data_IF_965268120466
#
_entry.id   IF_965268120466
#
_cell.length_a   1.000
_cell.length_b   1.000
_cell.length_c   1.000
_cell.angle_alpha   90.00
_cell.angle_beta   90.00
_cell.angle_gamma   90.00
#
_symmetry.space_group_name_H-M   'P 1'
#
loop_
_entity.id
_entity.type
_entity.pdbx_description
1 polymer ?
#
# COMPACT_ATOMS: atom_id res chain seq x y z
N UNK A 1 -17.43 -15.75 26.08
CA UNK A 1 -15.64 -15.39 26.69
C UNK A 1 -15.89 -16.48 28.22
N UNK A 2 -15.13 -16.93 28.71
CA UNK A 2 -14.52 -17.22 29.91
C UNK A 2 -15.33 -16.44 30.88
N UNK A 3 -15.56 -16.68 31.70
CA UNK A 3 -16.51 -15.88 32.89
C UNK A 3 -15.36 -14.67 33.37
N UNK A 4 -15.11 -13.67 33.37
CA UNK A 4 -14.29 -12.70 34.15
C UNK A 4 -12.93 -12.19 33.54
N UNK A 5 -12.85 -12.31 32.14
CA UNK A 5 -11.60 -11.88 31.58
C UNK A 5 -11.98 -10.68 30.90
N UNK A 6 -11.82 -9.49 30.92
CA UNK A 6 -12.04 -8.38 30.58
C UNK A 6 -10.92 -7.56 29.14
N UNK A 7 -11.19 -7.37 28.41
CA UNK A 7 -10.24 -6.65 27.14
C UNK A 7 -10.67 -5.41 26.62
N UNK A 8 -9.81 -4.84 26.67
CA UNK A 8 -10.16 -3.44 25.66
C UNK A 8 -10.61 -2.93 24.28
N UNK A 9 -10.33 -4.11 23.76
CA UNK A 9 -10.87 -4.62 22.10
C UNK A 9 -11.68 -5.83 22.31
N UNK A 10 -12.93 -5.60 21.79
CA UNK A 10 -13.87 -7.14 21.61
C UNK A 10 -14.67 -7.06 20.24
N UNK A 11 -14.59 -7.92 19.72
CA UNK A 11 -14.95 -8.21 17.96
C UNK A 11 -16.11 -8.85 18.67
N UNK A 12 -17.68 -8.52 18.13
CA UNK A 12 -18.82 -9.06 18.09
C UNK A 12 -19.32 -9.21 16.75
N UNK A 13 -20.41 -10.40 16.63
CA UNK A 13 -21.06 -10.27 15.47
C UNK A 13 -22.76 -9.78 15.99
N UNK A 14 -23.27 -9.38 15.29
CA UNK A 14 -24.66 -9.25 15.08
C UNK A 14 -25.32 -10.00 14.19
N UNK A 15 -26.73 -9.98 14.02
CA UNK A 15 -27.72 -10.29 12.51
C UNK A 15 -29.32 -9.56 12.68
N UNK A 16 -29.11 -8.91 13.56
CA UNK A 16 -30.93 -8.33 14.09
C UNK A 16 -30.70 -7.50 14.57
N UNK A 17 -31.59 -6.33 14.05
CA UNK A 17 -31.69 -4.70 14.68
C UNK A 17 -32.69 -4.97 15.90
N UNK A 18 -33.72 -5.90 15.76
CA UNK A 18 -34.43 -5.84 16.54
C UNK A 18 -34.69 -7.62 16.88
N UNK A 19 -35.52 -8.12 18.35
CA UNK A 19 -35.55 -9.25 18.62
C UNK A 19 -36.62 -10.29 17.29
N UNK A 20 -35.66 -10.92 16.45
CA UNK A 20 -36.67 -11.61 15.53
C UNK A 20 -36.66 -11.13 14.02
N UNK A 21 -36.18 -10.44 13.94
CA UNK A 21 -35.81 -9.24 12.65
C UNK A 21 -34.67 -9.62 12.46
N UNK A 22 -33.98 -9.75 11.35
CA UNK A 22 -32.70 -10.14 10.62
C UNK A 22 -32.65 -8.71 9.60
N UNK A 23 -31.79 -8.00 10.15
CA UNK A 23 -31.04 -6.92 9.40
C UNK A 23 -29.73 -7.09 8.32
N UNK A 24 -30.73 -6.90 7.29
CA UNK A 24 -29.33 -7.04 5.94
C UNK A 24 -28.96 -5.46 5.44
N UNK A 25 -29.08 -4.52 6.21
CA UNK A 25 -28.64 -3.26 5.77
C UNK A 25 -27.64 -2.48 6.21
N UNK A 26 -27.06 -2.80 7.32
CA UNK A 26 -25.87 -2.28 7.73
C UNK A 26 -24.77 -3.33 8.13
N UNK A 27 -23.37 -2.89 7.82
CA UNK A 27 -22.28 -3.22 7.61
C UNK A 27 -21.60 -3.66 9.10
N UNK A 28 -21.24 -2.19 9.63
CA UNK A 28 -20.26 -2.90 11.53
C UNK A 28 -20.67 -1.36 11.98
N UNK A 29 -19.78 -0.92 13.02
CA UNK A 29 -19.68 0.12 13.83
C UNK A 29 -18.90 -0.41 14.99
N UNK A 30 -18.15 0.66 15.26
CA UNK A 30 -17.73 0.89 16.62
C UNK A 30 -16.80 1.81 17.65
N UNK A 31 -16.66 1.80 18.71
CA UNK A 31 -16.88 3.08 20.03
C UNK A 31 -15.37 3.26 19.77
N UNK A 32 -15.38 5.06 19.64
CA UNK A 32 -13.59 5.43 19.81
C UNK A 32 -13.72 5.25 21.67
N UNK A 33 -12.34 5.37 21.72
CA UNK A 33 -11.64 5.50 23.58
C UNK A 33 -12.32 6.68 24.22
N UNK A 34 -12.51 6.10 25.40
CA UNK A 34 -13.37 7.06 26.14
C UNK A 34 -14.54 7.54 25.69
N UNK A 35 -15.65 6.50 25.33
CA UNK A 35 -16.62 6.72 24.99
C UNK A 35 -17.62 6.89 26.05
N UNK A 36 -17.62 7.20 26.86
CA UNK A 36 -18.72 7.09 27.99
C UNK A 36 -20.07 7.00 28.24
N UNK A 37 -20.82 6.16 28.23
CA UNK A 37 -22.03 5.71 28.22
C UNK A 37 -22.60 4.75 29.19
N UNK A 38 -23.54 5.93 30.11
CA UNK A 38 -24.33 5.16 31.57
C UNK A 38 -23.56 4.70 32.70
N UNK A 39 -22.07 5.36 32.62
CA UNK A 39 -21.16 5.12 33.59
C UNK A 39 -20.47 4.16 33.10
N UNK A 40 -20.21 3.40 32.48
CA UNK A 40 -19.33 2.61 31.53
C UNK A 40 -18.97 3.07 30.18
N UNK A 41 -17.48 2.92 30.15
CA UNK A 41 -16.52 3.16 28.67
C UNK A 41 -16.52 1.56 27.61
N UNK A 42 -17.57 2.43 26.57
CA UNK A 42 -17.90 1.34 25.63
C UNK A 42 -16.26 1.27 24.75
N UNK A 43 -15.63 2.32 25.14
CA UNK A 43 -14.40 2.81 24.36
C UNK A 43 -13.92 0.98 23.68
N UNK A 44 -13.72 0.84 22.27
CA UNK A 44 -12.72 -0.43 22.08
C UNK A 44 -13.98 -1.80 21.62
N UNK A 45 -14.96 -1.50 21.39
CA UNK A 45 -15.92 -2.47 20.86
C UNK A 45 -16.22 -2.37 19.97
N UNK A 46 -16.20 -3.12 19.08
CA UNK A 46 -16.63 -3.12 17.42
C UNK A 46 -17.74 -4.64 17.08
N UNK A 47 -18.50 -3.99 16.08
CA UNK A 47 -19.80 -4.78 16.26
C UNK A 47 -19.73 -4.99 14.51
N UNK A 48 -20.28 -6.46 13.76
CA UNK A 48 -20.27 -6.28 12.18
C UNK A 48 -21.18 -7.27 12.06
N UNK A 49 -22.15 -7.12 11.48
CA UNK A 49 -23.49 -7.59 10.35
C UNK A 49 -22.99 -8.61 9.65
N UNK A 50 -22.71 -9.93 10.81
CA UNK A 50 -22.74 -11.42 10.31
C UNK A 50 -23.74 -11.67 8.59
N UNK A 51 -24.54 -11.33 8.66
CA UNK A 51 -25.31 -11.18 7.45
C UNK A 51 -24.98 -10.76 6.21
N UNK A 52 -23.84 -9.99 6.42
CA UNK A 52 -23.02 -9.56 5.45
C UNK A 52 -21.86 -10.69 4.92
N UNK A 53 -21.80 -11.17 3.93
CA UNK A 53 -21.35 -12.33 2.83
C UNK A 53 -19.32 -11.68 3.55
N UNK A 54 -19.53 -10.82 2.94
CA UNK A 54 -17.88 -9.95 3.40
C UNK A 54 -17.17 -10.03 4.93
N UNK A 55 -18.36 -9.95 6.23
CA UNK A 55 -18.35 -9.67 7.24
C UNK A 55 -17.84 -11.47 7.59
N UNK A 56 -19.17 -11.84 7.11
CA UNK A 56 -18.48 -13.55 7.44
C UNK A 56 -17.69 -14.75 6.91
N UNK A 57 -16.92 -14.17 5.60
CA UNK A 57 -15.77 -14.46 5.18
C UNK A 57 -14.52 -13.73 4.81
N UNK A 58 -14.29 -12.87 5.55
CA UNK A 58 -13.08 -12.23 5.40
C UNK A 58 -11.98 -12.39 4.41
N UNK A 59 -11.75 -13.88 4.65
CA UNK A 59 -10.25 -14.41 4.23
C UNK A 59 -10.28 -14.41 2.66
N UNK A 60 -11.75 -14.17 2.34
CA UNK A 60 -11.77 -14.86 0.80
C UNK A 60 -12.78 -13.47 0.16
N UNK A 61 -13.29 -12.45 0.76
CA UNK A 61 -13.64 -11.20 0.67
C UNK A 61 -12.95 -10.27 1.48
N UNK A 62 -12.35 -9.52 0.63
CA UNK A 62 -11.24 -8.29 1.28
C UNK A 62 -11.84 -6.78 1.48
N UNK A 63 -13.70 -6.55 1.16
CA UNK A 63 -14.06 -5.94 2.14
C UNK A 63 -14.39 -5.81 3.19
N UNK A 64 -14.25 -7.64 3.96
CA UNK A 64 -14.81 -7.80 5.40
C UNK A 64 -13.53 -7.58 6.00
N UNK A 65 -12.23 -8.17 5.40
CA UNK A 65 -11.11 -7.78 5.85
C UNK A 65 -10.69 -6.62 5.94
N UNK A 66 -10.65 -5.35 5.52
CA UNK A 66 -11.30 -3.80 5.10
C UNK A 66 -11.73 -3.19 6.46
N UNK A 67 -12.74 -3.95 6.32
CA UNK A 67 -14.01 -3.70 7.34
C UNK A 67 -13.76 -3.82 9.29
N UNK A 68 -13.06 -4.44 8.81
CA UNK A 68 -12.27 -5.51 10.71
C UNK A 68 -10.90 -4.14 10.77
N UNK A 69 -10.26 -4.25 9.65
CA UNK A 69 -9.04 -2.95 9.65
C UNK A 69 -9.48 -1.61 10.44
N UNK A 70 -10.55 -1.39 9.66
CA UNK A 70 -11.33 0.26 9.74
C UNK A 70 -11.91 0.51 11.27
N UNK A 71 -12.73 -0.87 11.94
CA UNK A 71 -13.49 -0.78 12.90
C UNK A 71 -12.23 -0.95 14.36
N UNK A 72 -11.02 -1.83 14.08
CA UNK A 72 -10.28 -1.55 15.14
C UNK A 72 -9.58 -0.13 14.66
N UNK A 73 -9.58 0.55 13.60
CA UNK A 73 -8.88 1.97 13.74
C UNK A 73 -10.05 3.12 14.72
N UNK A 74 -11.40 2.73 14.90
CA UNK A 74 -12.18 3.48 15.37
C UNK A 74 -11.84 2.95 16.96
N UNK A 75 -11.85 1.91 17.48
CA UNK A 75 -11.59 0.96 18.64
C UNK A 75 -10.05 2.23 19.02
N UNK A 76 -9.03 2.61 18.15
CA UNK A 76 -7.85 2.92 18.34
C UNK A 76 -7.93 4.48 18.56
N UNK A 77 -9.47 4.98 18.19
CA UNK A 77 -9.42 6.61 18.23
C UNK A 77 -9.23 7.08 16.98
N UNK A 78 -9.56 6.90 15.92
CA UNK A 78 -9.39 7.38 14.16
C UNK A 78 -11.10 7.38 13.71
N UNK A 79 -11.26 8.57 13.49
CA UNK A 79 -12.48 8.90 13.22
C UNK A 79 -12.67 8.81 11.61
N UNK A 80 -13.72 8.47 10.98
CA UNK A 80 -13.91 8.83 9.72
C UNK A 80 -13.29 10.36 9.19
N UNK A 81 -12.65 10.70 8.29
CA UNK A 81 -11.89 12.00 7.58
C UNK A 81 -12.97 12.91 7.36
N UNK A 82 -14.25 12.90 7.11
CA UNK A 82 -15.23 14.03 7.96
C UNK A 82 -16.24 13.51 8.76
N UNK A 83 -16.97 14.62 8.66
CA UNK A 83 -18.03 14.35 9.39
C UNK A 83 -19.44 13.82 9.12
N UNK A 84 -19.64 12.26 8.72
CA UNK A 84 -20.42 12.04 7.89
C UNK A 84 -20.59 10.65 8.80
N UNK A 85 -21.45 9.76 8.79
CA UNK A 85 -22.16 8.26 9.32
C UNK A 85 -22.60 7.89 8.27
N UNK A 86 -22.33 6.62 8.45
CA UNK A 86 -23.30 5.41 7.63
C UNK A 86 -24.98 5.82 7.91
N UNK A 87 -25.35 6.13 7.36
CA UNK A 87 -26.92 6.38 7.88
C UNK A 87 -27.53 7.86 8.55
N UNK A 88 -26.16 8.49 8.43
CA UNK A 88 -26.79 10.18 8.92
C UNK A 88 -27.05 11.20 7.84
N UNK A 89 -28.19 11.17 7.10
CA UNK A 89 -28.52 11.55 5.74
C UNK A 89 -28.08 10.99 4.50
N UNK A 90 -27.44 11.17 3.49
CA UNK A 90 -27.58 11.09 2.01
C UNK A 90 -25.62 11.99 1.81
N UNK A 91 -24.89 11.47 2.30
CA UNK A 91 -23.65 11.91 2.36
C UNK A 91 -22.89 11.51 0.95
N UNK A 92 -22.02 12.54 -0.05
CA UNK A 92 -21.55 12.32 -0.94
C UNK A 92 -19.95 12.70 -0.81
N UNK A 93 -19.03 12.06 -1.56
CA UNK A 93 -17.61 12.24 -1.66
C UNK A 93 -17.61 14.33 -2.18
N UNK A 94 -18.85 14.58 -2.35
CA UNK A 94 -18.94 16.15 -2.25
C UNK A 94 -18.88 17.29 -1.04
N UNK A 95 -19.62 16.16 -0.04
CA UNK A 95 -19.57 17.06 1.60
C UNK A 95 -17.76 16.34 2.46
N UNK A 96 -17.13 15.71 1.39
CA UNK A 96 -15.32 16.09 2.38
C UNK A 96 -15.12 17.60 2.85
N UNK A 97 -14.47 17.15 3.67
CA UNK A 97 -13.68 18.33 4.35
C UNK A 97 -12.10 18.48 3.88
N UNK A 98 -11.82 17.38 3.09
CA UNK A 98 -10.55 17.59 2.06
C UNK A 98 -10.83 16.68 1.00
N UNK A 99 -9.85 17.19 0.05
CA UNK A 99 -9.74 15.95 -1.35
C UNK A 99 -9.26 14.38 -1.04
N UNK A 100 -8.18 14.21 -0.39
CA UNK A 100 -7.76 13.06 0.33
C UNK A 100 -8.41 12.40 0.90
N UNK A 101 -9.97 12.39 1.28
CA UNK A 101 -10.97 11.49 1.85
C UNK A 101 -11.36 10.76 1.02
N UNK A 102 -10.44 9.96 0.89
CA UNK A 102 -10.51 8.68 -0.20
C UNK A 102 -10.02 7.46 0.47
N UNK A 103 -10.71 6.09 0.07
CA UNK A 103 -9.90 4.76 -0.02
C UNK A 103 -8.76 4.56 -1.01
N UNK A 104 -8.21 5.74 -1.28
CA UNK A 104 -6.50 5.56 -1.47
C UNK A 104 -5.35 6.20 -0.31
N UNK A 105 -5.89 7.14 0.28
CA UNK A 105 -5.37 7.23 1.73
C UNK A 105 -5.32 6.64 2.71
N UNK A 106 -6.78 6.75 3.07
CA UNK A 106 -7.25 6.15 4.23
C UNK A 106 -8.38 5.35 4.28
N UNK A 107 -8.27 3.94 5.07
CA UNK A 107 -9.23 2.91 5.13
C UNK A 107 -10.42 3.61 5.70
N UNK A 108 -10.44 4.70 6.82
CA UNK A 108 -11.46 5.37 7.50
C UNK A 108 -12.18 5.81 6.16
N UNK A 109 -11.75 6.32 5.14
CA UNK A 109 -13.25 6.69 4.13
C UNK A 109 -14.10 5.94 3.79
N UNK A 110 -15.35 6.06 3.36
CA UNK A 110 -15.92 5.35 2.94
C UNK A 110 -15.60 5.58 1.10
N UNK A 111 -15.31 6.94 0.55
CA UNK A 111 -15.18 7.05 -0.75
C UNK A 111 -14.43 6.75 -1.67
N UNK A 112 -14.61 6.15 -2.74
CA UNK A 112 -14.03 5.26 -3.78
C UNK A 112 -12.70 5.94 -3.90
N UNK A 113 -11.78 5.38 -4.41
CA UNK A 113 -9.90 6.11 -4.71
C UNK A 113 -10.81 6.75 -5.97
N UNK A 114 -11.31 5.77 -6.94
CA UNK A 114 -11.70 6.75 -8.26
C UNK A 114 -11.83 8.02 -7.79
N UNK A 115 -12.31 8.83 -6.89
CA UNK A 115 -12.43 10.34 -6.72
C UNK A 115 -11.33 10.90 -6.43
N UNK A 116 -10.12 10.49 -5.87
CA UNK A 116 -8.93 11.02 -6.51
C UNK A 116 -7.79 10.76 -7.39
N UNK A 117 -8.60 9.71 -8.57
CA UNK A 117 -7.93 9.21 -9.63
C UNK A 117 -7.00 8.06 -9.43
N UNK A 118 -7.04 7.48 -8.18
CA UNK A 118 -6.70 5.55 -8.08
C UNK A 118 -7.97 5.02 -8.62
N UNK A 119 -7.27 3.76 -8.48
CA UNK A 119 -8.25 2.47 -9.24
C UNK A 119 -7.19 1.09 -8.60
N UNK A 120 -8.47 0.68 -7.60
CA UNK A 120 -8.05 -0.83 -7.06
C UNK A 120 -8.36 -1.71 -7.59
N UNK A 121 -8.68 -1.81 -9.37
CA UNK A 121 -9.46 -2.76 -9.64
C UNK A 121 -10.58 -3.90 -9.03
N UNK A 122 -11.63 -2.83 -8.39
CA UNK A 122 -12.25 -3.54 -7.22
C UNK A 122 -11.75 -4.19 -6.11
N UNK A 123 -10.58 -4.20 -5.87
CA UNK A 123 -10.29 -4.59 -4.41
C UNK A 123 -10.27 -3.67 -3.40
N UNK A 124 -9.89 -3.58 -2.28
CA UNK A 124 -10.19 -3.05 -1.04
C UNK A 124 -8.76 -3.41 -0.33
N UNK A 125 -8.02 -2.57 0.15
CA UNK A 125 -6.82 -2.27 1.37
C UNK A 125 -7.19 -3.04 2.46
N UNK A 126 -6.26 -4.12 3.16
CA UNK A 126 -6.35 -4.60 3.92
C UNK A 126 -5.65 -4.85 5.43
N UNK A 127 -5.48 -2.83 4.86
CA UNK A 127 -4.11 -2.56 6.28
C UNK A 127 -4.01 -0.96 6.35
N UNK A 128 -3.74 -0.18 7.19
CA UNK A 128 -3.80 0.99 7.19
C UNK A 128 -3.11 1.49 5.94
N UNK A 129 -4.08 2.98 5.05
CA UNK A 129 -3.28 3.52 4.13
C UNK A 129 -2.65 4.54 4.66
N UNK A 130 -1.61 5.11 4.01
CA UNK A 130 -0.69 6.37 3.94
C UNK A 130 -1.01 7.47 5.31
N UNK A 131 -2.70 7.80 5.13
CA UNK A 131 -2.79 8.83 6.29
C UNK A 131 -3.26 8.13 7.39
N UNK A 132 -3.87 6.94 7.50
CA UNK A 132 -3.84 6.07 8.21
C UNK A 132 -2.69 5.94 9.16
N UNK A 133 -1.94 5.73 8.42
CA UNK A 133 -0.31 5.60 9.33
C UNK A 133 -0.25 6.66 10.37
N UNK A 134 0.14 8.15 9.48
CA UNK A 134 0.08 8.78 10.00
C UNK A 134 -0.72 9.64 11.24
N UNK A 135 -1.96 9.03 11.02
CA UNK A 135 -2.63 9.79 12.23
C UNK A 135 -2.48 8.38 13.00
N UNK A 136 -2.29 7.11 13.08
CA UNK A 136 -2.14 5.83 14.32
C UNK A 136 -0.88 6.50 15.06
N UNK A 137 -0.22 6.46 13.89
CA UNK A 137 1.69 7.30 14.35
C UNK A 137 1.66 8.74 15.22
N UNK A 138 0.82 9.44 15.10
CA UNK A 138 0.50 10.31 15.96
C UNK A 138 -0.30 10.63 16.94
N UNK A 139 -0.89 9.21 17.28
CA UNK A 139 -1.86 9.05 18.33
C UNK A 139 -0.53 8.28 19.67
N UNK A 140 0.18 7.18 19.19
CA UNK A 140 0.46 6.06 19.84
C UNK A 140 2.33 6.25 19.37
N UNK A 141 2.82 7.04 18.30
CA UNK A 141 4.25 7.06 18.17
C UNK A 141 4.54 5.88 16.84
N UNK A 142 5.24 6.48 16.16
CA UNK A 142 6.05 5.28 14.81
C UNK A 142 6.43 4.34 15.80
N UNK A 143 6.73 3.05 14.98
CA UNK A 143 7.10 1.87 15.59
C UNK A 143 8.32 1.65 14.52
N UNK A 144 9.72 1.68 15.56
CA UNK A 144 10.97 1.87 15.19
C UNK A 144 11.20 0.90 14.85
N UNK A 145 10.71 -0.61 15.45
CA UNK A 145 11.36 -2.20 15.52
C UNK A 145 10.78 -2.62 14.49
N UNK A 146 10.15 -1.89 13.74
CA UNK A 146 9.28 -2.84 12.68
C UNK A 146 9.87 -2.94 10.96
N UNK A 147 10.26 -4.24 10.78
CA UNK A 147 10.98 -4.49 9.78
C UNK A 147 12.95 -4.00 9.49
N UNK A 148 13.15 -3.77 10.73
CA UNK A 148 14.44 -3.19 10.29
C UNK A 148 15.52 -3.67 9.71
N UNK A 149 15.65 -4.61 9.41
CA UNK A 149 17.04 -5.45 8.55
C UNK A 149 15.91 -5.19 6.83
N UNK A 150 16.92 -5.93 6.11
CA UNK A 150 16.99 -6.03 4.51
C UNK A 150 15.60 -6.16 4.04
N UNK A 151 14.50 -5.43 3.74
CA UNK A 151 12.92 -6.19 3.93
C UNK A 151 12.59 -6.02 2.10
N UNK A 152 11.69 -7.29 0.99
CA UNK A 152 11.24 -7.41 0.17
C UNK A 152 9.94 -7.34 0.14
N UNK A 153 9.45 -6.50 -0.55
CA UNK A 153 7.89 -6.12 -0.80
C UNK A 153 6.84 -6.80 -2.05
N UNK A 154 6.20 -6.91 -2.29
CA UNK A 154 5.86 -7.84 -3.74
C UNK A 154 5.85 -9.11 -3.95
N UNK A 155 6.48 -9.22 -4.92
CA UNK A 155 7.16 -10.85 -4.92
C UNK A 155 7.95 -10.92 -4.29
N UNK A 156 8.63 -12.38 -4.25
CA UNK A 156 9.62 -13.12 -3.00
C UNK A 156 9.87 -11.80 -1.77
N UNK A 157 8.46 -11.95 -1.73
CA UNK A 157 8.65 -10.78 -0.12
C UNK A 157 9.04 -11.46 0.99
N UNK A 158 9.81 -11.42 1.77
CA UNK A 158 9.87 -11.54 3.23
C UNK A 158 9.68 -11.17 4.67
N UNK A 159 7.97 -10.22 4.18
CA UNK A 159 7.45 -9.25 5.53
C UNK A 159 6.89 -10.00 6.42
N UNK A 160 6.62 -11.37 5.13
CA UNK A 160 5.46 -12.45 6.45
C UNK A 160 4.23 -11.56 6.49
N UNK A 161 3.43 -10.75 5.68
CA UNK A 161 2.26 -10.25 5.55
C UNK A 161 1.99 -10.23 3.89
N UNK A 162 0.61 -10.72 4.22
CA UNK A 162 -0.39 -10.94 3.16
C UNK A 162 -0.60 -9.72 2.17
N UNK A 163 -0.94 -8.61 3.00
CA UNK A 163 -1.44 -7.38 2.07
C UNK A 163 -0.05 -6.96 1.57
N UNK A 164 1.37 -7.36 1.78
CA UNK A 164 3.12 -7.07 1.25
C UNK A 164 2.81 -7.52 0.33
N UNK A 165 2.07 -8.86 0.05
CA UNK A 165 2.78 -9.95 -0.83
C UNK A 165 1.91 -10.50 -1.83
N UNK A 166 2.97 -10.74 -3.20
CA UNK A 166 2.10 -11.32 -4.11
C UNK A 166 2.68 -12.75 -4.95
N UNK A 167 2.49 -13.48 -4.75
CA UNK A 167 3.11 -14.81 -5.53
C UNK A 167 2.58 -14.80 -7.34
N UNK A 168 1.93 -14.15 -7.37
CA UNK A 168 1.62 -14.24 -8.94
C UNK A 168 0.77 -12.63 -9.69
N UNK A 169 1.17 -12.98 -10.61
CA UNK A 169 0.21 -11.80 -11.63
C UNK A 169 -0.63 -11.32 -11.58
N UNK A 170 -1.85 -12.31 -11.30
CA UNK A 170 -3.33 -11.86 -11.27
C UNK A 170 -3.61 -11.37 -9.43
N UNK A 171 -2.42 -11.85 -7.98
CA UNK A 171 -3.06 -11.51 -7.22
C UNK A 171 -2.66 -9.71 -7.04
N UNK A 172 -3.17 -9.08 -6.64
CA UNK A 172 -2.93 -7.50 -6.89
C UNK A 172 -2.63 -7.02 -5.29
N UNK A 173 -1.95 -6.13 -5.39
CA UNK A 173 -1.22 -5.54 -3.70
C UNK A 173 -1.93 -3.96 -3.68
N UNK A 174 -2.32 -3.80 -2.55
CA UNK A 174 -3.03 -2.52 -2.06
C UNK A 174 -2.02 -2.23 -0.81
N UNK A 175 -0.70 -1.34 -0.94
CA UNK A 175 -0.77 -1.05 0.53
C UNK A 175 -0.10 0.33 0.81
N UNK A 176 0.14 0.78 2.03
CA UNK A 176 1.35 2.12 2.21
C UNK A 176 2.22 0.97 3.13
N UNK A 177 4.06 1.35 2.70
CA UNK A 177 4.85 0.41 3.39
C UNK A 177 5.21 1.47 4.42
N UNK A 178 5.08 1.18 5.75
CA UNK A 178 6.07 1.02 6.80
C UNK A 178 7.21 0.00 6.74
N UNK A 179 8.37 0.80 7.02
CA UNK A 179 9.69 0.28 7.66
C UNK A 179 10.22 1.25 8.38
N UNK A 180 11.47 0.64 8.82
CA UNK A 180 11.85 1.43 10.09
C UNK A 180 13.66 1.32 9.76
N UNK A 181 13.95 1.02 8.90
CA UNK A 181 15.23 0.14 8.35
C UNK A 181 15.88 -0.43 7.58
N UNK A 182 16.61 -1.05 7.09
CA UNK A 182 17.17 -1.91 6.21
C UNK A 182 17.98 -1.37 4.61
N UNK A 183 18.19 -2.33 3.79
CA UNK A 183 18.17 -2.10 2.55
C UNK A 183 16.83 -3.04 1.78
N UNK A 184 15.71 -1.83 1.61
CA UNK A 184 15.08 -2.69 0.95
C UNK A 184 14.26 -2.50 -0.64
N UNK A 185 13.64 -3.46 -0.88
CA UNK A 185 13.11 -3.94 -2.20
C UNK A 185 11.57 -3.70 -2.64
N UNK A 186 11.33 -3.07 -3.33
CA UNK A 186 10.21 -3.11 -3.78
C UNK A 186 10.30 -4.24 -5.28
N UNK A 187 9.82 -5.21 -5.06
CA UNK A 187 10.03 -6.38 -5.98
C UNK A 187 8.70 -6.44 -6.79
N UNK A 188 8.18 -6.27 -7.76
CA UNK A 188 7.31 -6.41 -8.65
C UNK A 188 7.35 -6.80 -9.91
N UNK A 189 8.27 -7.48 -9.99
CA UNK A 189 8.68 -8.17 -11.48
C UNK A 189 7.83 -9.29 -12.23
N UNK A 190 7.06 -9.82 -11.26
CA UNK A 190 6.35 -10.60 -11.55
C UNK A 190 5.30 -10.31 -11.99
N UNK A 191 4.77 -8.76 -12.38
CA UNK A 191 3.49 -7.98 -12.95
C UNK A 191 4.08 -8.09 -14.30
N UNK A 192 2.99 -8.06 -15.47
CA UNK A 192 2.87 -7.47 -16.71
C UNK A 192 2.64 -6.21 -17.22
N UNK A 193 1.71 -5.57 -16.62
CA UNK A 193 1.19 -4.42 -16.71
C UNK A 193 2.64 -3.05 -16.72
N UNK A 194 2.37 -2.44 -17.34
CA UNK A 194 2.92 -1.07 -17.46
C UNK A 194 3.29 -0.51 -15.63
N UNK A 195 4.16 -0.67 -14.85
CA UNK A 195 4.34 0.40 -14.14
C UNK A 195 4.71 1.48 -13.61
N UNK A 196 4.36 2.50 -12.80
CA UNK A 196 5.24 3.52 -12.20
C UNK A 196 5.51 3.45 -10.86
N UNK A 197 6.62 3.18 -10.50
CA UNK A 197 7.36 3.14 -9.09
C UNK A 197 8.39 4.14 -8.66
N UNK A 198 7.64 4.77 -7.81
CA UNK A 198 8.37 6.15 -6.61
C UNK A 198 8.79 5.39 -5.76
N UNK A 199 10.37 5.93 -5.52
CA UNK A 199 10.68 5.10 -4.17
C UNK A 199 10.93 6.22 -3.16
N UNK A 200 10.23 7.48 -3.50
CA UNK A 200 9.92 8.61 -3.06
C UNK A 200 9.03 8.58 -1.41
N UNK A 201 9.26 9.24 0.03
CA UNK A 201 8.00 9.18 0.77
C UNK A 201 7.21 9.66 0.33
N UNK A 202 5.95 9.38 1.02
CA UNK A 202 4.83 9.75 0.77
C UNK A 202 4.44 9.76 -0.70
N UNK A 203 4.63 9.45 -1.77
CA UNK A 203 4.90 9.11 -2.98
C UNK A 203 3.73 7.99 -3.11
N UNK A 204 3.27 7.83 -4.46
CA UNK A 204 2.21 6.98 -5.08
C UNK A 204 2.78 6.13 -5.97
N UNK A 205 2.34 4.70 -6.34
CA UNK A 205 3.14 4.45 -7.10
C UNK A 205 2.04 3.24 -7.87
N UNK A 206 1.92 3.22 -9.49
CA UNK A 206 0.74 2.20 -10.10
C UNK A 206 1.18 1.12 -10.30
N UNK A 207 0.88 -0.31 -9.84
CA UNK A 207 1.64 -1.12 -9.62
C UNK A 207 0.65 -2.48 -10.18
N UNK A 208 1.35 -3.18 -10.96
CA UNK A 208 0.27 -4.42 -10.87
C UNK A 208 -1.14 -4.22 -12.00
N UNK A 209 -1.03 -3.15 -12.73
CA UNK A 209 -2.54 -2.57 -13.86
C UNK A 209 -3.12 -1.72 -12.72
N UNK A 210 -3.25 -1.34 -11.57
CA UNK A 210 -3.70 -0.70 -10.37
C UNK A 210 -3.14 0.63 -10.96
N UNK A 211 -3.76 1.77 -10.35
CA UNK A 211 -3.11 3.16 -10.06
C UNK A 211 -3.09 3.69 -8.46
N UNK A 212 -2.03 4.33 -8.33
CA UNK A 212 -2.18 4.74 -7.20
C UNK A 212 -2.03 3.72 -6.00
N UNK A 213 -2.17 2.51 -6.09
CA UNK A 213 -2.20 1.49 -4.90
C UNK A 213 -1.35 1.11 -4.06
N UNK A 214 0.07 1.77 -4.28
CA UNK A 214 1.12 1.48 -3.40
C UNK A 214 1.58 2.65 -3.03
N UNK A 215 1.92 3.37 -1.56
CA UNK A 215 2.31 4.12 -1.51
C UNK A 215 3.69 3.59 -0.49
N UNK A 216 4.59 4.78 0.05
CA UNK A 216 4.94 4.77 1.46
C UNK A 216 4.85 5.28 2.25
N UNK A 217 5.28 5.25 2.94
CA UNK A 217 4.72 6.37 4.96
C UNK A 217 5.77 7.48 4.86
N UNK A 218 5.23 8.53 5.23
CA UNK A 218 6.76 9.66 5.63
C UNK A 218 7.51 9.09 7.02
N UNK A 219 8.84 9.62 6.32
CA UNK A 219 10.13 9.00 7.01
C UNK A 219 10.71 7.92 7.15
N UNK A 220 9.96 7.03 5.49
CA UNK A 220 10.51 5.32 5.23
C UNK A 220 11.56 5.63 4.30
N UNK A 221 12.40 4.91 3.88
CA UNK A 221 13.35 5.37 2.84
C UNK A 221 13.26 3.68 2.19
N UNK A 222 12.80 3.22 1.06
CA UNK A 222 12.80 2.25 0.21
C UNK A 222 14.24 2.28 -1.36
N UNK A 223 14.95 1.39 -0.77
CA UNK A 223 16.01 1.69 -1.74
C UNK A 223 16.03 1.21 -2.64
N UNK A 224 15.66 0.44 -2.90
CA UNK A 224 15.48 -0.58 -4.42
C UNK A 224 13.86 -0.80 -5.09
N UNK A 225 14.23 -1.13 -6.23
CA UNK A 225 12.83 -1.19 -7.03
C UNK A 225 12.92 -2.25 -8.11
N UNK A 226 12.18 -3.15 -8.56
CA UNK A 226 12.48 -4.28 -9.30
C UNK A 226 11.00 -4.26 -10.56
N UNK A 227 11.28 -3.77 -11.03
CA UNK A 227 9.98 -3.30 -12.64
C UNK A 227 9.71 -4.77 -12.82
N UNK A 228 8.80 -5.37 -13.69
CA UNK A 228 7.88 -6.29 -14.50
C UNK A 228 8.40 -6.16 -15.67
N UNK A 229 7.81 -7.14 -16.98
CA UNK A 229 7.75 -7.07 -18.35
C UNK A 229 6.69 -6.07 -18.93
N UNK A 230 6.49 -5.33 -18.43
CA UNK A 230 5.41 -3.95 -18.97
C UNK A 230 7.17 -2.97 -19.07
N UNK A 231 6.44 -1.84 -20.01
CA UNK A 231 6.86 -0.70 -19.90
C UNK A 231 7.11 -0.09 -18.68
N UNK A 232 7.72 0.12 -18.02
CA UNK A 232 7.76 0.77 -16.64
C UNK A 232 8.69 2.38 -16.34
N UNK A 233 8.00 3.44 -15.98
CA UNK A 233 8.78 4.35 -14.74
C UNK A 233 9.15 3.48 -13.39
N UNK A 234 10.62 3.88 -13.14
CA UNK A 234 10.94 3.76 -11.98
C UNK A 234 11.78 5.28 -11.23
N UNK A 235 11.77 5.25 -10.56
CA UNK A 235 11.66 6.83 -9.52
C UNK A 235 12.31 6.81 -8.39
N UNK A 236 14.09 6.52 -8.32
CA UNK A 236 14.23 6.60 -7.09
C UNK A 236 14.41 7.88 -6.28
N UNK A 237 14.81 8.06 -5.45
CA UNK A 237 15.02 8.97 -4.18
C UNK A 237 16.00 9.67 -3.96
N UNK A 238 16.52 10.25 -2.85
CA UNK A 238 18.06 10.69 -2.74
C UNK A 238 19.14 9.38 -1.96
N UNK A 239 19.14 8.55 -1.31
CA UNK A 239 20.08 7.62 -1.12
C UNK A 239 20.49 6.51 -2.24
N UNK A 240 21.32 5.64 -2.08
CA UNK A 240 21.66 5.04 -3.21
C UNK A 240 20.73 3.77 -3.92
N UNK A 241 20.12 4.03 -4.82
CA UNK A 241 19.04 2.93 -5.26
C UNK A 241 19.66 1.73 -6.14
N UNK A 242 19.06 0.84 -6.03
CA UNK A 242 19.19 -0.24 -7.52
C UNK A 242 18.25 -0.55 -8.08
N UNK A 243 18.23 0.52 -9.39
CA UNK A 243 16.81 -0.21 -10.01
C UNK A 243 16.92 -0.87 -11.46
N UNK A 244 16.60 -1.80 -11.42
CA UNK A 244 15.87 -2.72 -12.25
C UNK A 244 14.76 -2.54 -13.04
N UNK A 245 14.50 -2.17 -14.79
CA UNK A 245 13.67 -2.69 -15.48
C UNK A 245 13.11 -3.53 -15.65
N UNK A 246 13.85 -4.51 -15.47
CA UNK A 246 13.02 -5.84 -15.73
C UNK A 246 13.16 -5.92 -17.88
N UNK A 247 12.19 -6.81 -18.04
CA UNK A 247 11.76 -6.65 -19.90
C UNK A 247 10.81 -5.28 -20.06
N UNK A 248 11.04 -4.90 -21.43
CA UNK A 248 9.99 -3.91 -21.68
C UNK A 248 10.83 -2.74 -22.27
N UNK A 249 10.47 -1.62 -22.87
CA UNK A 249 11.51 -0.24 -22.66
C UNK A 249 11.39 0.30 -21.40
N UNK A 250 11.67 0.46 -20.76
CA UNK A 250 11.83 1.01 -19.29
C UNK A 250 12.40 2.74 -19.22
N UNK A 251 12.19 3.10 -18.40
CA UNK A 251 12.61 4.64 -18.21
C UNK A 251 13.14 4.77 -16.74
N UNK A 252 14.25 4.48 -16.40
CA UNK A 252 14.82 4.65 -14.75
C UNK A 252 15.27 6.19 -14.43
N UNK A 253 15.11 6.85 -13.60
CA UNK A 253 15.61 8.06 -12.95
C UNK A 253 16.29 7.58 -11.34
N UNK A 254 17.79 7.82 -11.34
CA UNK A 254 18.37 7.45 -9.78
C UNK A 254 18.00 8.83 -9.20
N UNK A 255 17.70 9.62 -9.07
CA UNK A 255 17.83 10.86 -8.19
C UNK A 255 18.89 11.55 -7.85
N UNK A 256 19.49 11.68 -6.44
CA UNK A 256 20.32 11.70 -5.74
C UNK A 256 21.55 10.19 -5.54
N UNK A 257 22.30 10.14 -4.91
CA UNK A 257 23.35 9.23 -4.23
C UNK A 257 23.88 8.66 -5.64
N UNK A 258 24.54 7.42 -5.39
CA UNK A 258 25.59 6.57 -6.42
C UNK A 258 24.56 5.78 -6.43
N UNK A 259 23.96 5.48 -8.20
CA UNK A 259 22.43 4.40 -8.10
C UNK A 259 23.18 3.30 -9.02
N UNK A 260 22.76 2.29 -9.13
CA UNK A 260 22.80 1.13 -10.10
C UNK A 260 21.68 1.11 -11.02
N UNK A 261 21.51 0.99 -12.08
CA UNK A 261 20.86 1.40 -12.95
C UNK A 261 20.90 0.23 -14.09
N UNK A 262 19.67 -0.92 -13.82
CA UNK A 262 19.82 -1.91 -15.13
C UNK A 262 18.48 -2.27 -15.72
N UNK A 263 18.74 -1.12 -16.78
CA UNK A 263 17.98 -1.36 -18.04
C UNK A 263 18.20 -2.25 -19.09
N UNK A 264 16.90 -2.93 -20.35
CA UNK A 264 17.64 -3.55 -21.25
C UNK A 264 16.76 -2.13 -22.55
N UNK A 265 17.70 -2.56 -23.63
CA UNK A 265 17.82 -2.09 -24.80
C UNK A 265 17.51 -2.91 -25.81
N UNK A 266 16.40 -2.93 -26.86
CA UNK A 266 16.00 -3.69 -27.53
C UNK A 266 17.33 -3.19 -28.94
N UNK A 267 17.93 -4.44 -29.26
CA UNK A 267 19.37 -4.18 -30.21
C UNK A 267 19.07 -3.85 -31.76
N UNK A 268 17.41 -3.74 -31.94
CA UNK A 268 17.30 -3.55 -33.54
C UNK A 268 17.02 -1.71 -33.71
N UNK A 269 17.40 -0.96 -32.93
CA UNK A 269 17.94 0.72 -33.43
C UNK A 269 18.89 1.19 -32.62
N UNK A 270 20.24 0.47 -32.40
CA UNK A 270 21.36 0.83 -31.96
C UNK A 270 22.03 2.21 -32.54
N UNK A 271 21.09 3.27 -31.88
CA UNK A 271 21.22 5.05 -32.05
C UNK A 271 19.87 5.85 -31.36
N UNK A 272 21.05 6.06 -29.90
CA UNK A 272 19.54 7.13 -29.33
C UNK A 272 18.82 7.03 -28.02
N UNK A 273 18.72 6.18 -27.90
CA UNK A 273 17.66 6.01 -26.06
C UNK A 273 18.97 6.04 -24.86
N UNK A 274 19.82 5.44 -24.98
CA UNK A 274 20.97 4.91 -23.72
C UNK A 274 21.80 5.73 -24.01
N UNK A 275 21.61 7.06 -24.15
CA UNK A 275 22.22 8.74 -24.05
C UNK A 275 21.53 9.83 -23.25
N UNK A 276 20.70 9.40 -22.20
CA UNK A 276 20.65 10.55 -21.13
C UNK A 276 21.36 10.46 -20.13
N UNK A 277 22.56 11.02 -20.23
CA UNK A 277 23.33 11.81 -19.30
C UNK A 277 23.15 11.81 -17.78
N UNK A 278 23.34 10.76 -17.01
CA UNK A 278 22.92 10.93 -15.70
C UNK A 278 24.58 11.11 -14.85
N UNK A 279 25.01 11.94 -14.08
CA UNK A 279 26.39 12.70 -13.35
C UNK A 279 27.03 11.51 -12.65
N UNK A 280 26.23 10.24 -11.98
CA UNK A 280 27.11 9.72 -11.05
C UNK A 280 26.40 8.31 -11.01
N UNK A 281 25.66 7.63 -11.97
CA UNK A 281 25.36 6.09 -11.73
C UNK A 281 26.15 5.24 -12.92
N UNK A 282 26.77 4.02 -12.35
CA UNK A 282 27.38 3.22 -13.28
C UNK A 282 26.03 2.13 -13.94
N UNK A 283 26.48 2.30 -15.53
CA UNK A 283 25.20 1.37 -16.07
C UNK A 283 25.91 0.23 -16.63
N UNK A 284 24.99 -0.95 -15.87
CA UNK A 284 25.87 -2.46 -15.94
C UNK A 284 24.62 -3.26 -16.89
N UNK A 285 25.15 -4.15 -17.87
CA UNK A 285 24.09 -4.88 -18.51
C UNK A 285 23.75 -6.48 -17.56
N UNK A 286 22.53 -6.88 -17.83
CA UNK A 286 22.15 -7.94 -17.21
C UNK A 286 22.89 -9.23 -17.33
N UNK A 287 23.83 -9.54 -16.20
CA UNK A 287 24.85 -10.81 -16.58
C UNK A 287 24.33 -11.98 -17.12
N UNK A 288 22.90 -12.28 -17.25
CA UNK A 288 22.50 -13.52 -18.08
C UNK A 288 22.79 -13.63 -19.34
N UNK A 289 23.47 -12.83 -20.05
CA UNK A 289 23.36 -12.13 -21.19
C UNK A 289 25.01 -13.45 -21.86
N UNK A 290 24.66 -13.64 -22.84
CA UNK A 290 25.62 -15.03 -23.63
C UNK A 290 26.90 -13.94 -23.66
N UNK A 291 28.33 -14.17 -23.10
CA UNK A 291 29.54 -13.44 -23.62
C UNK A 291 30.02 -12.46 -24.83
N UNK A 292 28.91 -12.60 -25.87
CA UNK A 292 29.71 -11.99 -26.85
C UNK A 292 28.80 -10.51 -26.52
N UNK A 293 28.01 -10.20 -25.87
CA UNK A 293 27.35 -8.68 -25.74
C UNK A 293 27.72 -7.82 -24.61
N UNK A 294 29.08 -8.36 -23.91
CA UNK A 294 29.62 -8.43 -22.75
C UNK A 294 31.12 -7.47 -23.10
N UNK A 295 30.58 -6.43 -23.79
CA UNK A 295 32.43 -5.52 -24.26
C UNK A 295 32.21 -4.45 -23.34
N UNK A 296 32.72 -4.38 -22.47
CA UNK A 296 32.91 -3.61 -21.38
C UNK A 296 33.86 -2.48 -22.48
N UNK A 297 33.74 -0.74 -23.08
CA UNK A 297 34.21 -0.38 -22.47
C UNK A 297 34.41 0.72 -22.03
N UNK A 298 35.58 0.71 -20.93
CA UNK A 298 35.53 2.12 -19.97
C UNK A 298 35.82 3.53 -20.76
N UNK A 299 34.66 4.94 -20.79
CA UNK A 299 35.27 5.98 -20.96
C UNK A 299 35.33 6.27 -19.50
N UNK A 300 37.11 6.72 -19.56
CA UNK A 300 37.68 7.96 -19.18
C UNK A 300 37.31 9.15 -19.91
N UNK A 301 36.52 10.43 -19.31
CA UNK A 301 36.51 11.64 -20.36
C UNK A 301 37.28 12.69 -19.35
N UNK A 302 37.77 13.42 -19.69
CA UNK A 302 38.25 14.83 -19.10
C UNK A 302 37.26 15.85 -18.91
#
# INVERSE_FOLDING_TARGET
MAAGQKANITFGNYSQDRPGHYDYGTQAYAFLPNTIWQGQDLGGQTWYNVNQSNVKHPATEDYGRQTFTHEIGHALGLSHPGDYNAGEGNPTYRDVTYAEDTRQFSLMSYWSETNTGGDNGGHYAAAPLLDDIAAIQHLYGANLSTRTGDTVYGFNSNTGRDFLSTTSNSQKVIFAAWDAGGNDTFDFSGYTANQRINLNEKSFSDVGGLKGNVSIAAGVTIENAIGGSGNDVIVGNAANNVLKGGAGNDVLFGGGGADELWGRCRQRHLRVLCRQRFRTGRFRLDPRLPERDRQDRPVVLQ
#
